data_IF_731821209928
#
_entry.id   IF_731821209928
#
_cell.length_a   1.000
_cell.length_b   1.000
_cell.length_c   1.000
_cell.angle_alpha   90.00
_cell.angle_beta   90.00
_cell.angle_gamma   90.00
#
_symmetry.space_group_name_H-M   'P 1'
#
loop_
_entity.id
_entity.type
_entity.pdbx_description
1 polymer ?
#
# COMPACT_ATOMS: atom_id res chain seq x y z
N UNK A 1 -38.95 -66.61 -55.09
CA UNK A 1 -38.53 -65.60 -54.13
C UNK A 1 -37.37 -65.74 -53.50
N UNK A 2 -36.47 -65.52 -54.40
CA UNK A 2 -35.10 -65.42 -53.01
C UNK A 2 -34.99 -63.31 -53.23
N UNK A 3 -35.61 -63.03 -54.03
CA UNK A 3 -35.11 -61.23 -53.78
C UNK A 3 -35.03 -60.20 -52.20
N UNK A 4 -35.85 -60.68 -51.89
CA UNK A 4 -35.74 -60.28 -50.11
C UNK A 4 -34.75 -60.51 -49.21
N UNK A 5 -33.93 -61.37 -49.22
CA UNK A 5 -33.36 -62.15 -48.23
C UNK A 5 -31.85 -60.65 -48.37
N UNK A 6 -31.25 -60.44 -49.91
CA UNK A 6 -30.60 -59.69 -50.17
C UNK A 6 -30.32 -58.46 -50.24
N UNK A 7 -31.97 -57.74 -50.11
CA UNK A 7 -31.94 -56.42 -49.93
C UNK A 7 -32.12 -56.44 -48.44
N UNK A 8 -32.17 -57.14 -47.48
CA UNK A 8 -32.68 -56.97 -46.07
C UNK A 8 -31.16 -57.37 -45.62
N UNK A 9 -30.31 -58.20 -46.12
CA UNK A 9 -28.70 -58.78 -46.09
C UNK A 9 -27.76 -56.80 -46.05
N UNK A 10 -28.09 -56.68 -47.17
CA UNK A 10 -27.60 -55.07 -47.86
C UNK A 10 -28.07 -54.22 -46.88
N UNK A 11 -29.07 -53.79 -46.29
CA UNK A 11 -29.71 -52.80 -45.57
C UNK A 11 -28.90 -53.00 -44.45
N UNK A 12 -28.66 -54.19 -43.52
CA UNK A 12 -28.47 -54.48 -42.18
C UNK A 12 -26.72 -54.03 -42.18
N UNK A 13 -26.23 -54.88 -43.30
CA UNK A 13 -24.46 -54.14 -43.68
C UNK A 13 -24.22 -53.19 -43.40
N UNK A 14 -25.51 -52.03 -44.30
CA UNK A 14 -25.25 -50.85 -44.32
C UNK A 14 -25.26 -49.98 -42.96
N UNK A 15 -26.59 -50.31 -42.05
CA UNK A 15 -26.79 -49.84 -41.10
C UNK A 15 -25.47 -50.54 -40.05
N UNK A 16 -24.63 -51.67 -40.11
CA UNK A 16 -23.88 -51.65 -39.45
C UNK A 16 -22.66 -50.99 -39.63
N UNK A 17 -22.00 -50.53 -40.65
CA UNK A 17 -21.00 -49.77 -41.47
C UNK A 17 -21.66 -48.01 -40.95
N UNK A 18 -23.04 -48.14 -40.68
CA UNK A 18 -23.16 -46.42 -40.67
C UNK A 18 -23.10 -46.32 -38.62
N UNK A 19 -23.74 -47.18 -38.15
CA UNK A 19 -22.66 -47.81 -36.51
C UNK A 19 -21.56 -48.26 -36.19
N UNK A 20 -21.00 -48.42 -36.94
CA UNK A 20 -18.86 -48.95 -36.94
C UNK A 20 -18.94 -47.06 -37.26
N UNK A 21 -19.36 -46.25 -38.07
CA UNK A 21 -18.85 -45.01 -38.45
C UNK A 21 -18.82 -43.76 -37.30
N UNK A 22 -19.97 -44.11 -37.08
CA UNK A 22 -20.59 -43.22 -35.34
C UNK A 22 -19.89 -43.43 -34.82
N UNK A 23 -19.65 -45.15 -34.58
CA UNK A 23 -18.59 -45.62 -33.33
C UNK A 23 -17.12 -44.43 -33.57
N UNK A 24 -16.84 -45.03 -34.63
CA UNK A 24 -15.19 -44.18 -34.88
C UNK A 24 -15.39 -42.90 -34.85
N UNK A 25 -16.17 -42.39 -35.29
CA UNK A 25 -15.99 -41.23 -34.80
C UNK A 25 -16.35 -40.41 -33.84
N UNK A 26 -16.73 -41.24 -32.93
CA UNK A 26 -17.15 -40.79 -31.67
C UNK A 26 -15.79 -40.98 -30.61
N UNK A 27 -15.24 -42.30 -30.96
CA UNK A 27 -13.52 -42.89 -30.30
C UNK A 27 -12.81 -41.68 -30.29
N UNK A 28 -13.12 -41.09 -32.17
CA UNK A 28 -11.85 -40.49 -32.27
C UNK A 28 -11.99 -39.07 -31.11
N UNK A 29 -13.21 -38.18 -31.41
CA UNK A 29 -13.45 -37.43 -30.87
C UNK A 29 -13.01 -37.47 -29.39
N UNK A 30 -13.58 -38.67 -28.64
CA UNK A 30 -12.77 -38.84 -26.95
C UNK A 30 -11.15 -39.05 -27.45
N UNK A 31 -10.65 -39.48 -28.07
CA UNK A 31 -8.96 -39.34 -28.04
C UNK A 31 -8.88 -38.38 -28.34
N UNK A 32 -9.19 -36.79 -29.62
CA UNK A 32 -8.71 -35.99 -29.41
C UNK A 32 -9.07 -35.07 -28.23
N UNK A 33 -10.29 -35.35 -27.38
CA UNK A 33 -10.66 -34.45 -26.17
C UNK A 33 -9.66 -34.83 -24.84
N UNK A 34 -8.79 -36.04 -24.91
CA UNK A 34 -8.08 -36.72 -24.07
C UNK A 34 -6.65 -36.62 -24.46
N UNK A 35 -6.47 -36.03 -25.77
CA UNK A 35 -5.02 -35.70 -26.22
C UNK A 35 -4.94 -34.43 -25.72
N UNK A 36 -5.90 -33.20 -26.12
CA UNK A 36 -6.22 -31.68 -25.84
C UNK A 36 -6.00 -31.89 -24.34
N UNK A 37 -6.50 -32.70 -23.07
CA UNK A 37 -6.35 -32.31 -21.77
C UNK A 37 -4.88 -32.88 -21.92
N UNK A 38 -4.21 -33.98 -21.88
CA UNK A 38 -2.84 -34.30 -22.06
C UNK A 38 -2.19 -33.18 -22.03
N UNK A 39 -2.25 -32.44 -23.40
CA UNK A 39 -1.67 -31.05 -24.18
C UNK A 39 -1.58 -30.03 -22.83
N UNK A 40 -2.70 -29.55 -22.44
CA UNK A 40 -3.40 -28.64 -21.60
C UNK A 40 -2.66 -28.66 -20.12
N UNK A 41 -2.41 -30.27 -19.83
CA UNK A 41 -2.02 -30.30 -18.07
C UNK A 41 -0.28 -30.81 -18.50
N UNK A 42 0.21 -31.22 -19.70
CA UNK A 42 1.85 -31.39 -19.80
C UNK A 42 2.54 -30.40 -19.83
N UNK A 43 2.06 -29.47 -20.76
CA UNK A 43 2.20 -27.90 -21.43
C UNK A 43 2.07 -26.78 -20.78
N UNK A 44 0.62 -26.70 -21.07
CA UNK A 44 0.10 -24.97 -20.31
C UNK A 44 -0.06 -24.45 -19.15
N UNK A 45 -0.04 -25.72 -18.34
CA UNK A 45 -0.08 -25.99 -17.05
C UNK A 45 1.38 -25.43 -16.29
N UNK A 46 2.17 -25.67 -16.98
CA UNK A 46 4.09 -25.96 -16.42
C UNK A 46 4.36 -24.73 -16.89
N UNK A 47 3.79 -23.54 -17.90
CA UNK A 47 4.46 -22.89 -18.31
C UNK A 47 4.38 -21.41 -16.71
N UNK A 48 5.30 -20.33 -16.80
CA UNK A 48 5.24 -19.57 -16.00
C UNK A 48 4.29 -18.55 -16.27
N UNK A 49 3.72 -18.70 -17.62
CA UNK A 49 2.40 -17.20 -17.69
C UNK A 49 1.19 -17.75 -16.89
N UNK A 50 1.01 -19.32 -16.88
CA UNK A 50 -0.09 -19.75 -16.33
C UNK A 50 0.12 -19.30 -15.03
N UNK A 51 1.21 -19.30 -14.38
CA UNK A 51 1.07 -19.14 -12.62
C UNK A 51 1.46 -17.57 -12.24
N UNK A 52 1.16 -16.93 -13.17
CA UNK A 52 0.93 -15.34 -13.10
C UNK A 52 -0.35 -15.32 -13.19
N UNK A 53 -1.14 -16.21 -14.73
CA UNK A 53 -2.61 -15.68 -14.41
C UNK A 53 -3.69 -16.20 -13.30
N UNK A 54 -2.66 -17.32 -12.62
CA UNK A 54 -3.05 -17.63 -11.49
C UNK A 54 -2.80 -17.72 -10.21
N UNK A 55 -1.85 -16.39 -9.91
CA UNK A 55 -1.28 -15.77 -8.96
C UNK A 55 -2.45 -14.62 -8.78
N UNK A 56 -2.65 -13.43 -9.87
CA UNK A 56 -4.04 -12.60 -10.25
C UNK A 56 -5.17 -13.35 -9.98
N UNK A 57 -5.47 -14.19 -10.97
CA UNK A 57 -6.82 -14.86 -10.03
C UNK A 57 -7.34 -15.10 -8.46
N UNK A 58 -6.26 -15.68 -7.86
CA UNK A 58 -6.01 -16.27 -6.89
C UNK A 58 -6.76 -14.68 -5.88
N UNK A 59 -5.46 -14.42 -5.92
CA UNK A 59 -5.66 -12.71 -5.59
C UNK A 59 -6.80 -11.69 -5.40
N UNK A 60 -7.58 -11.79 -6.90
CA UNK A 60 -9.30 -11.20 -7.46
C UNK A 60 -9.70 -12.68 -6.78
N UNK A 61 -10.04 -13.54 -6.00
CA UNK A 61 -10.83 -14.77 -5.70
C UNK A 61 -10.68 -14.55 -3.96
N UNK A 62 -9.61 -14.25 -3.81
CA UNK A 62 -8.92 -14.27 -2.67
C UNK A 62 -8.36 -15.86 -2.18
N UNK A 63 -8.23 -16.58 -2.81
CA UNK A 63 -7.53 -17.97 -2.34
C UNK A 63 -6.04 -17.36 -2.25
N UNK A 64 -6.07 -17.57 -0.66
CA UNK A 64 -4.47 -17.32 -0.13
C UNK A 64 -3.79 -18.65 -0.54
N UNK A 65 -4.47 -19.67 -0.48
CA UNK A 65 -3.63 -21.32 -0.39
C UNK A 65 -2.97 -20.96 -2.12
N UNK A 66 -3.82 -20.50 -3.34
CA UNK A 66 -3.44 -20.66 -4.12
C UNK A 66 -2.57 -19.50 -4.87
N UNK A 67 -2.28 -18.40 -3.98
CA UNK A 67 -1.73 -17.10 -4.17
C UNK A 67 -0.41 -17.38 -3.77
N UNK A 68 0.31 -17.83 -2.36
CA UNK A 68 0.73 -18.43 -1.65
C UNK A 68 1.87 -19.96 -3.01
N UNK A 69 0.70 -20.62 -3.20
CA UNK A 69 1.78 -21.55 -3.79
C UNK A 69 2.27 -20.88 -5.31
N UNK A 70 2.24 -19.51 -5.54
CA UNK A 70 2.58 -18.76 -6.86
C UNK A 70 3.26 -17.37 -6.26
N UNK A 71 3.59 -16.83 -5.46
CA UNK A 71 4.82 -15.94 -4.91
C UNK A 71 5.03 -16.51 -3.73
N UNK A 72 6.25 -16.27 -3.78
CA UNK A 72 7.10 -16.04 -2.44
C UNK A 72 6.89 -15.26 -1.87
N UNK A 73 6.00 -14.73 -0.55
CA UNK A 73 5.40 -13.21 -0.54
C UNK A 73 6.76 -12.66 0.33
N UNK A 74 7.68 -13.71 0.88
CA UNK A 74 8.67 -13.82 1.82
C UNK A 74 9.43 -12.98 1.15
N UNK A 75 10.39 -13.81 -0.06
CA UNK A 75 11.25 -13.48 -0.77
C UNK A 75 11.08 -12.20 -1.33
N UNK A 76 9.92 -11.56 -1.69
CA UNK A 76 9.21 -10.07 -2.55
C UNK A 76 9.54 -9.35 -1.36
N UNK A 77 9.11 -9.33 -0.18
CA UNK A 77 8.81 -8.41 0.51
C UNK A 77 9.69 -8.15 1.50
N UNK A 78 10.93 -8.94 1.16
CA UNK A 78 12.26 -8.90 2.09
C UNK A 78 13.31 -7.90 1.24
N UNK A 79 13.16 -8.32 -0.33
CA UNK A 79 13.59 -7.38 -1.38
C UNK A 79 12.74 -6.18 -1.74
N UNK A 80 11.63 -6.08 -1.71
CA UNK A 80 11.27 -5.01 -1.70
C UNK A 80 10.85 -4.23 -0.25
N UNK A 81 11.33 -4.43 0.33
CA UNK A 81 11.77 -3.70 2.00
C UNK A 81 13.11 -2.79 1.67
N UNK A 82 14.08 -3.77 1.33
CA UNK A 82 15.74 -2.98 1.03
C UNK A 82 15.49 -2.13 -0.29
N UNK A 83 14.18 -2.15 -1.36
CA UNK A 83 14.55 -1.45 -2.51
C UNK A 83 13.78 0.51 -1.79
N UNK A 84 12.28 0.02 -1.11
CA UNK A 84 11.88 0.71 -0.22
C UNK A 84 12.63 1.61 0.75
N UNK A 85 13.84 0.95 1.64
CA UNK A 85 13.91 1.70 2.57
C UNK A 85 15.17 2.48 1.87
N UNK A 86 16.03 1.84 0.99
CA UNK A 86 16.99 2.63 -0.24
C UNK A 86 16.02 4.41 -0.51
N UNK A 87 14.86 4.04 -1.38
CA UNK A 87 14.78 4.93 -1.96
C UNK A 87 13.91 6.28 -0.59
N UNK A 88 13.69 5.45 0.55
CA UNK A 88 13.49 6.35 1.42
C UNK A 88 14.87 7.43 2.06
N UNK A 89 15.85 6.72 2.05
CA UNK A 89 16.63 7.17 3.04
C UNK A 89 18.08 6.97 2.34
N UNK A 90 18.86 6.10 1.49
CA UNK A 90 20.05 6.39 0.82
C UNK A 90 20.28 7.10 -0.39
N UNK A 91 19.19 7.81 -0.77
CA UNK A 91 18.92 8.84 -2.20
C UNK A 91 18.25 10.06 -1.73
N UNK A 92 17.60 10.38 -0.23
CA UNK A 92 17.65 11.24 0.34
C UNK A 92 18.53 12.04 0.57
N UNK A 93 18.89 13.43 -0.22
CA UNK A 93 19.78 14.53 0.00
C UNK A 93 19.03 15.42 0.55
N UNK A 94 18.05 15.25 1.16
CA UNK A 94 17.04 16.26 2.30
C UNK A 94 17.88 16.24 3.72
N UNK A 95 18.09 14.93 4.02
CA UNK A 95 18.87 14.48 4.98
C UNK A 95 20.12 14.95 5.08
N UNK A 96 20.77 14.85 6.15
CA UNK A 96 22.68 15.31 6.35
C UNK A 96 23.09 13.83 6.45
N UNK A 97 24.16 13.70 6.09
CA UNK A 97 24.84 12.38 6.10
C UNK A 97 24.42 11.32 7.19
N UNK A 98 24.65 12.14 8.42
CA UNK A 98 24.66 11.29 9.54
C UNK A 98 23.30 10.69 9.77
N UNK A 99 22.10 11.58 9.69
CA UNK A 99 20.31 11.55 9.63
C UNK A 99 20.26 10.60 8.34
N UNK A 100 20.62 10.59 7.56
CA UNK A 100 20.35 9.25 6.39
C UNK A 100 21.21 7.73 7.04
N UNK A 101 22.59 8.11 7.24
CA UNK A 101 23.32 6.80 8.18
C UNK A 101 22.48 6.23 9.37
N UNK A 102 22.36 7.14 10.27
CA UNK A 102 21.25 6.37 11.55
C UNK A 102 20.06 5.65 10.85
N UNK A 103 19.05 6.57 10.18
CA UNK A 103 17.82 5.83 9.52
C UNK A 103 17.96 4.57 9.00
N UNK A 104 19.19 4.54 7.80
CA UNK A 104 19.55 3.75 7.27
C UNK A 104 19.85 2.31 7.95
N UNK A 105 20.58 2.63 9.33
CA UNK A 105 20.73 1.22 10.52
C UNK A 105 19.69 0.96 10.66
N UNK A 106 19.36 2.11 11.42
CA UNK A 106 17.67 1.84 12.02
C UNK A 106 16.90 0.50 11.55
N UNK A 107 16.68 1.21 10.51
CA UNK A 107 15.23 0.41 9.56
C UNK A 107 16.13 -0.71 9.19
N UNK A 108 17.99 -1.33 9.09
CA UNK A 108 18.17 -2.28 8.58
C UNK A 108 18.28 -3.42 9.63
N UNK A 109 18.31 -2.48 11.07
CA UNK A 109 17.64 -3.79 12.50
C UNK A 109 16.75 -4.20 13.15
N UNK A 110 15.61 -3.68 12.18
CA UNK A 110 14.38 -4.21 12.29
C UNK A 110 13.31 -4.98 10.92
N UNK A 111 14.73 -4.83 9.57
CA UNK A 111 14.20 -5.38 8.60
C UNK A 111 12.83 -6.92 8.76
N UNK A 112 13.44 -7.82 9.47
CA UNK A 112 12.62 -9.07 9.61
C UNK A 112 11.48 -8.54 10.25
N UNK A 113 11.40 -7.86 11.05
CA UNK A 113 10.09 -7.60 11.80
C UNK A 113 8.93 -6.94 10.97
N UNK A 114 9.69 -5.88 10.19
CA UNK A 114 9.02 -5.30 9.32
C UNK A 114 8.47 -6.11 7.70
N UNK A 115 9.24 -6.78 7.13
CA UNK A 115 9.46 -7.50 6.32
C UNK A 115 7.94 -8.60 6.47
N UNK A 116 8.09 -9.21 7.57
CA UNK A 116 6.93 -9.95 7.89
C UNK A 116 5.77 -8.95 8.79
N UNK A 117 5.57 -8.22 8.64
CA UNK A 117 4.37 -7.16 8.85
C UNK A 117 3.85 -7.44 7.91
N UNK A 118 4.90 -7.18 6.40
CA UNK A 118 4.39 -6.51 5.29
C UNK A 118 3.67 -7.85 4.55
N UNK A 119 4.24 -9.30 5.35
CA UNK A 119 3.94 -10.75 4.96
C UNK A 119 2.38 -10.79 5.12
N UNK A 120 2.66 -10.96 6.05
CA UNK A 120 1.20 -10.87 7.33
C UNK A 120 -0.27 -9.79 6.66
N UNK A 121 0.53 -8.69 6.23
CA UNK A 121 -0.55 -7.86 5.63
C UNK A 121 -0.86 -7.80 4.31
N UNK A 122 -0.05 -8.61 3.43
CA UNK A 122 -0.26 -8.96 2.01
C UNK A 122 -1.00 -10.10 2.32
N UNK A 123 -0.74 -10.95 2.75
CA UNK A 123 -1.30 -12.51 3.21
C UNK A 123 -2.93 -12.05 3.65
N UNK A 124 -3.61 -11.26 4.18
CA UNK A 124 -4.31 -10.96 5.07
C UNK A 124 -5.52 -10.14 3.74
N UNK A 125 -4.60 -8.80 2.84
CA UNK A 125 -5.20 -8.33 2.15
C UNK A 125 -5.68 -9.27 0.99
N UNK A 126 -4.99 -10.23 0.55
CA UNK A 126 -5.57 -11.52 0.02
C UNK A 126 -6.69 -12.14 0.29
N UNK A 127 -6.95 -12.80 1.57
CA UNK A 127 -7.65 -13.42 1.95
C UNK A 127 -9.11 -12.73 1.90
N UNK A 128 -9.02 -11.45 2.50
CA UNK A 128 -10.08 -10.68 2.94
C UNK A 128 -10.96 -9.27 1.78
N UNK A 129 -9.40 -9.14 1.19
CA UNK A 129 -9.41 -7.70 0.56
C UNK A 129 -9.32 -6.13 0.98
N UNK A 130 -8.70 -6.65 2.32
CA UNK A 130 -8.90 -5.38 3.33
C UNK A 130 -7.05 -5.15 3.76
N UNK A 131 -6.68 -4.24 3.79
CA UNK A 131 -5.22 -3.48 3.73
C UNK A 131 -5.61 -3.56 5.61
N UNK A 132 -5.25 -4.28 6.32
CA UNK A 132 -5.03 -3.98 7.39
C UNK A 132 -3.83 -4.21 8.11
N UNK A 133 -3.21 -3.24 9.13
CA UNK A 133 -1.59 -3.32 9.87
C UNK A 133 -2.40 -4.40 10.48
N UNK A 134 -1.34 -5.21 10.70
CA UNK A 134 -1.15 -6.19 11.77
C UNK A 134 -0.38 -5.69 13.34
N UNK A 135 -0.99 -6.62 13.83
CA UNK A 135 -0.72 -6.24 15.53
C UNK A 135 0.57 -6.40 15.80
N UNK A 136 1.18 -5.65 16.62
CA UNK A 136 2.53 -5.66 17.27
C UNK A 136 3.20 -4.46 16.01
N UNK A 137 3.04 -3.45 15.31
CA UNK A 137 3.36 -2.88 14.73
C UNK A 137 4.00 -1.16 15.87
N UNK A 138 2.87 -1.35 16.75
CA UNK A 138 2.89 0.03 17.04
C UNK A 138 4.42 0.45 17.95
N UNK A 139 5.01 -0.27 17.96
CA UNK A 139 6.60 -0.20 18.44
C UNK A 139 7.51 0.98 17.43
N UNK A 140 6.55 0.86 15.88
CA UNK A 140 7.24 2.11 15.49
C UNK A 140 6.82 3.03 15.33
N UNK A 141 5.42 3.36 15.76
CA UNK A 141 4.48 4.26 15.59
C UNK A 141 5.57 5.70 16.62
N UNK A 142 5.40 6.88 16.02
CA UNK A 142 6.28 8.14 16.53
C UNK A 142 7.51 8.22 16.44
N UNK A 143 8.25 7.32 16.25
CA UNK A 143 9.62 7.19 15.97
C UNK A 143 10.00 8.22 14.66
N UNK A 144 11.51 8.34 14.55
CA UNK A 144 12.11 9.78 13.93
C UNK A 144 11.16 9.77 12.77
N UNK A 145 10.87 10.88 12.33
CA UNK A 145 10.36 11.56 10.98
C UNK A 145 8.96 11.26 11.26
N UNK A 146 8.18 10.56 12.06
CA UNK A 146 6.78 9.72 11.46
C UNK A 146 6.77 8.80 10.89
N UNK A 147 7.78 7.95 10.12
CA UNK A 147 8.36 6.67 9.40
C UNK A 147 7.97 5.97 10.34
N UNK A 148 6.58 5.07 10.10
CA UNK A 148 6.42 4.05 11.06
C UNK A 148 5.45 3.09 9.92
N UNK A 149 5.35 1.86 10.03
CA UNK A 149 4.54 0.85 9.55
C UNK A 149 3.88 1.48 8.36
N UNK A 150 2.87 2.19 9.04
CA UNK A 150 1.60 2.77 8.11
C UNK A 150 1.99 3.62 6.89
N UNK A 151 3.42 4.47 7.26
CA UNK A 151 3.91 5.37 6.03
C UNK A 151 4.85 4.83 5.27
N UNK A 152 5.12 3.47 6.16
CA UNK A 152 6.24 2.58 4.76
C UNK A 152 5.13 1.65 3.69
N UNK A 153 3.86 1.20 4.54
CA UNK A 153 2.86 0.61 3.26
C UNK A 153 2.33 1.44 2.11
N UNK A 154 2.46 2.89 2.95
CA UNK A 154 1.84 4.30 2.08
C UNK A 154 3.09 4.19 0.85
N UNK A 155 4.32 4.23 1.43
CA UNK A 155 5.24 4.81 0.53
C UNK A 155 5.70 3.42 -0.32
N UNK A 156 4.94 2.37 -0.42
CA UNK A 156 5.48 1.02 -1.01
C UNK A 156 4.32 1.04 -2.42
N UNK A 157 3.51 2.19 -2.13
CA UNK A 157 2.43 1.87 -3.41
C UNK A 157 1.51 0.58 -3.47
N UNK A 158 1.55 -0.62 -2.98
CA UNK A 158 1.25 -1.92 -2.59
C UNK A 158 -0.14 -1.76 -2.78
N UNK A 159 -0.72 -0.97 -2.08
CA UNK A 159 -2.02 -0.88 -2.15
C UNK A 159 -2.65 -0.44 -3.10
N UNK A 160 -2.36 0.64 -3.63
CA UNK A 160 -3.04 1.98 -5.01
C UNK A 160 -2.20 0.63 -6.34
N UNK A 161 -1.47 -0.18 -6.16
CA UNK A 161 -1.13 -0.65 -7.53
C UNK A 161 -1.94 -2.13 -8.15
N UNK A 162 -2.62 -1.70 -9.34
CA UNK A 162 -3.36 -2.25 -9.99
C UNK A 162 -2.49 -3.38 -11.31
N UNK A 163 -2.77 -4.10 -11.48
CA UNK A 163 -2.64 -5.05 -12.53
C UNK A 163 -3.08 -4.50 -13.58
N UNK A 164 -2.32 -4.08 -15.04
CA UNK A 164 -3.33 -3.69 -16.12
C UNK A 164 -3.02 -5.16 -17.09
N UNK A 165 -1.57 -5.48 -16.85
CA UNK A 165 -1.51 -6.43 -18.35
C UNK A 165 -0.56 -7.40 -18.03
N UNK A 166 -0.12 -8.77 -18.36
CA UNK A 166 0.83 -9.50 -18.70
C UNK A 166 1.56 -9.37 -20.01
N UNK A 167 2.73 -8.54 -20.06
CA UNK A 167 3.07 -8.60 -21.83
C UNK A 167 4.25 -9.19 -22.53
N UNK A 168 4.92 -10.06 -21.79
CA UNK A 168 5.90 -11.20 -22.09
C UNK A 168 6.44 -11.69 -20.91
N UNK A 169 6.57 -13.17 -21.13
CA UNK A 169 7.46 -13.77 -20.39
C UNK A 169 8.44 -14.71 -21.10
N UNK A 170 9.70 -14.63 -20.47
CA UNK A 170 10.98 -15.17 -21.35
C UNK A 170 11.32 -16.14 -20.24
N UNK A 171 11.19 -17.71 -20.39
CA UNK A 171 11.93 -18.75 -19.49
C UNK A 171 13.60 -19.16 -19.44
N UNK A 172 14.47 -19.01 -18.67
CA UNK A 172 15.26 -19.53 -18.85
C UNK A 172 15.96 -20.65 -18.41
N UNK A 173 15.82 -21.81 -18.65
CA UNK A 173 15.89 -23.08 -17.68
C UNK A 173 14.97 -23.64 -16.72
N UNK A 174 14.99 -22.68 -14.93
CA UNK A 174 14.58 -23.06 -14.26
C UNK A 174 14.07 -21.37 -13.96
N UNK A 175 14.05 -20.69 -14.38
CA UNK A 175 14.25 -19.34 -14.37
C UNK A 175 13.04 -19.12 -15.22
N UNK A 176 12.30 -17.70 -14.90
CA UNK A 176 11.97 -17.20 -16.20
C UNK A 176 12.02 -15.42 -15.53
N UNK A 177 11.87 -14.60 -16.65
CA UNK A 177 11.72 -13.09 -16.33
C UNK A 177 9.91 -12.96 -17.17
N UNK A 178 9.38 -11.98 -16.42
CA UNK A 178 8.14 -11.48 -16.83
C UNK A 178 7.70 -9.85 -16.63
N UNK A 179 7.16 -9.51 -17.57
CA UNK A 179 7.33 -8.23 -17.76
C UNK A 179 5.15 -7.96 -17.71
N UNK A 180 5.21 -6.76 -16.26
CA UNK A 180 3.48 -6.59 -16.46
C UNK A 180 3.42 -5.06 -16.84
N UNK A 181 2.48 -4.88 -16.73
CA UNK A 181 2.04 -3.37 -16.66
C UNK A 181 1.07 -3.20 -15.79
N UNK A 182 1.33 -2.18 -14.41
CA UNK A 182 0.64 -1.52 -13.58
C UNK A 182 0.72 -0.47 -13.68
N UNK A 183 -0.91 -0.32 -13.40
CA UNK A 183 -1.33 1.27 -12.98
C UNK A 183 -0.97 1.65 -11.47
N UNK A 184 -0.87 2.37 -11.36
CA UNK A 184 -0.48 3.66 -9.80
C UNK A 184 -1.47 4.40 -9.67
N UNK A 185 -2.54 3.94 -8.50
CA UNK A 185 -3.89 4.37 -8.25
C UNK A 185 -4.23 5.78 -7.82
N UNK A 186 -2.60 5.96 -7.13
CA UNK A 186 -2.74 7.58 -6.56
C UNK A 186 -1.95 8.73 -7.62
N UNK A 187 -1.22 7.95 -8.76
CA UNK A 187 -0.80 8.97 -9.70
C UNK A 187 -1.25 8.70 -11.00
N UNK A 188 -2.26 7.62 -10.99
CA UNK A 188 -2.50 6.60 -12.38
C UNK A 188 -1.30 6.77 -13.73
N UNK A 189 0.25 6.67 -12.65
CA UNK A 189 1.46 5.89 -13.67
C UNK A 189 0.72 4.49 -13.78
N UNK A 190 1.12 4.44 -14.98
CA UNK A 190 1.48 2.94 -15.90
C UNK A 190 2.85 2.57 -15.79
N UNK A 191 3.49 1.67 -15.45
CA UNK A 191 4.98 1.28 -15.35
C UNK A 191 5.03 0.07 -15.44
N UNK A 192 6.12 -0.74 -16.27
CA UNK A 192 6.18 -2.05 -16.86
C UNK A 192 7.68 -2.58 -15.25
N UNK A 193 6.54 -3.11 -14.58
CA UNK A 193 6.96 -4.13 -13.82
C UNK A 193 7.75 -5.15 -14.55
N UNK A 194 9.00 -5.87 -13.89
CA UNK A 194 10.11 -6.68 -14.63
C UNK A 194 9.94 -7.75 -13.20
N UNK A 195 9.27 -9.31 -13.22
CA UNK A 195 9.18 -9.76 -12.52
C UNK A 195 9.86 -10.71 -12.23
N UNK A 196 10.92 -11.55 -11.39
CA UNK A 196 11.52 -12.96 -11.34
C UNK A 196 10.82 -14.07 -11.27
N UNK A 197 11.09 -15.14 -11.76
CA UNK A 197 9.91 -16.05 -11.14
C UNK A 197 11.16 -17.32 -11.22
N UNK A 198 11.32 -18.31 -10.67
CA UNK A 198 11.72 -19.78 -10.32
C UNK A 198 10.95 -20.78 -10.35
N UNK A 199 11.36 -21.88 -10.92
CA UNK A 199 10.44 -23.44 -11.19
C UNK A 199 10.84 -24.00 -9.63
N UNK A 200 9.81 -24.09 -8.86
CA UNK A 200 9.88 -25.56 -7.41
C UNK A 200 9.69 -26.29 -7.85
N UNK A 201 9.11 -27.42 -6.85
CA UNK A 201 8.58 -28.81 -6.66
C UNK A 201 7.22 -28.71 -7.10
N UNK A 202 6.37 -27.13 -6.57
CA UNK A 202 4.86 -26.72 -6.70
C UNK A 202 4.97 -26.64 -7.86
N UNK A 203 5.61 -25.85 -8.54
CA UNK A 203 5.66 -25.26 -10.25
C UNK A 203 6.31 -23.77 -9.88
N UNK A 204 5.95 -22.60 -10.76
CA UNK A 204 6.10 -21.50 -10.67
C UNK A 204 6.17 -20.64 -10.08
N UNK A 205 6.54 -19.70 -9.14
CA UNK A 205 6.54 -18.50 -8.07
C UNK A 205 7.57 -17.41 -8.62
N UNK A 206 6.35 -16.29 -8.27
CA UNK A 206 7.46 -15.32 -8.30
C UNK A 206 8.21 -14.95 -6.83
N UNK A 207 8.97 -14.68 -7.19
CA UNK A 207 10.64 -14.49 -6.28
C UNK A 207 10.75 -13.34 -5.60
N UNK A 208 10.70 -12.19 -6.59
CA UNK A 208 10.96 -10.74 -6.97
C UNK A 208 10.83 -10.01 -7.76
N UNK A 209 10.44 -8.61 -7.60
CA UNK A 209 10.07 -7.49 -8.23
C UNK A 209 11.49 -6.75 -8.82
N UNK A 210 11.97 -7.17 -9.87
CA UNK A 210 13.13 -7.10 -10.44
C UNK A 210 13.52 -5.22 -10.17
N UNK A 211 12.70 -4.66 -10.66
CA UNK A 211 12.67 -2.95 -11.23
C UNK A 211 12.03 -2.55 -9.91
N UNK A 212 11.49 -2.79 -8.91
CA UNK A 212 10.68 -2.14 -7.79
C UNK A 212 11.07 -0.40 -7.18
N UNK A 213 12.62 -0.57 -6.91
CA UNK A 213 12.85 0.53 -7.00
C UNK A 213 12.82 2.20 -7.93
N UNK A 214 13.26 1.26 -9.40
CA UNK A 214 13.04 2.14 -10.60
C UNK A 214 11.02 2.53 -10.39
N UNK A 215 10.23 1.98 -10.25
CA UNK A 215 8.96 1.99 -9.84
C UNK A 215 8.66 3.03 -8.73
N UNK A 216 9.79 2.77 -7.67
CA UNK A 216 8.85 3.54 -6.42
C UNK A 216 9.53 5.33 -7.11
N UNK A 217 10.71 4.91 -7.43
CA UNK A 217 10.73 6.55 -7.83
C UNK A 217 10.14 7.48 -8.96
N UNK A 218 9.89 6.09 -9.90
CA UNK A 218 9.15 7.00 -10.80
C UNK A 218 7.49 7.45 -10.15
N UNK A 219 7.07 6.99 -9.43
CA UNK A 219 5.96 7.26 -8.59
C UNK A 219 6.08 8.69 -7.68
N UNK A 220 6.82 8.18 -6.76
CA UNK A 220 7.26 9.77 -6.12
C UNK A 220 7.58 10.77 -7.08
N UNK A 221 7.84 10.81 -8.41
CA UNK A 221 8.50 11.89 -9.16
C UNK A 221 7.58 12.35 -9.78
N UNK A 222 5.99 11.58 -10.17
CA UNK A 222 4.84 11.64 -10.80
C UNK A 222 3.97 11.95 -9.83
N UNK A 223 4.07 11.82 -8.32
CA UNK A 223 3.29 12.52 -7.50
C UNK A 223 3.97 14.10 -7.09
N UNK A 224 5.28 14.25 -7.77
CA UNK A 224 5.98 15.44 -6.84
C UNK A 224 5.58 16.50 -7.47
N UNK A 225 5.54 16.96 -8.57
CA UNK A 225 4.37 18.43 -9.05
C UNK A 225 3.26 18.35 -8.39
N UNK A 226 1.96 17.30 -8.38
CA UNK A 226 1.02 17.72 -7.45
C UNK A 226 1.20 18.07 -6.08
N UNK A 227 1.99 17.24 -5.33
CA UNK A 227 2.10 17.36 -3.97
C UNK A 227 3.06 19.45 -4.18
N UNK A 228 3.63 19.27 -4.79
CA UNK A 228 3.92 20.86 -4.72
C UNK A 228 2.72 22.04 -5.18
N UNK A 229 2.33 21.72 -5.90
CA UNK A 229 0.96 22.29 -6.12
C UNK A 229 -0.08 22.43 -4.91
N UNK A 230 -0.26 21.27 -4.90
CA UNK A 230 -0.97 21.59 -3.35
C UNK A 230 -0.39 21.92 -2.08
N UNK A 231 0.88 22.20 -1.72
CA UNK A 231 1.43 23.10 -1.40
C UNK A 231 1.42 23.94 -1.36
N UNK A 232 1.62 25.12 -2.37
CA UNK A 232 1.88 26.31 -2.50
C UNK A 232 0.37 27.14 -2.45
N UNK A 233 -0.91 25.92 -2.98
CA UNK A 233 -1.94 26.69 -3.00
C UNK A 233 -2.21 26.40 -1.42
N UNK A 234 -2.19 25.85 -0.72
CA UNK A 234 -2.22 25.90 0.65
C UNK A 234 -1.27 26.97 1.59
N UNK A 235 -0.09 27.22 1.47
CA UNK A 235 0.89 27.90 1.90
C UNK A 235 0.34 28.88 2.20
N UNK A 236 -0.87 30.38 1.94
CA UNK A 236 -1.45 31.13 2.15
C UNK A 236 -2.31 30.60 4.04
N UNK A 237 -2.93 29.54 3.71
CA UNK A 237 -3.71 28.66 4.70
C UNK A 237 -2.40 28.68 5.83
N UNK A 238 -1.61 28.11 5.76
CA UNK A 238 -0.91 27.48 6.69
C UNK A 238 -0.23 28.58 7.66
N UNK A 239 0.28 29.40 6.75
CA UNK A 239 1.31 30.44 6.99
C UNK A 239 0.67 31.36 8.14
N UNK A 240 -1.07 31.99 7.80
CA UNK A 240 -1.98 32.51 8.61
C UNK A 240 -2.13 31.77 9.75
N UNK A 241 -2.76 30.81 10.03
CA UNK A 241 -2.75 29.91 11.48
C UNK A 241 -1.77 29.39 12.18
N UNK A 242 -0.21 29.57 11.36
CA UNK A 242 0.74 29.40 11.82
C UNK A 242 1.10 30.38 13.28
N UNK A 243 1.05 31.36 12.88
CA UNK A 243 1.44 32.58 13.51
C UNK A 243 0.34 32.10 14.45
N UNK A 244 -1.32 32.02 14.57
CA UNK A 244 -2.32 31.84 15.66
C UNK A 244 -1.93 30.61 16.40
N UNK A 245 -1.20 29.86 16.28
CA UNK A 245 -0.87 28.55 16.52
C UNK A 245 0.05 29.02 17.99
N UNK A 246 1.33 29.48 17.04
CA UNK A 246 2.53 29.59 18.04
C UNK A 246 2.00 30.77 19.53
N UNK A 247 0.69 31.51 19.25
CA UNK A 247 0.76 32.42 20.03
C UNK A 247 -0.11 31.78 21.05
N UNK A 248 -1.03 30.94 20.95
CA UNK A 248 -2.02 30.33 21.60
C UNK A 248 -1.00 28.84 22.45
N UNK A 249 -0.24 27.90 21.64
CA UNK A 249 1.30 27.50 22.45
C UNK A 249 1.82 27.82 23.76
N UNK A 250 2.31 29.38 23.15
CA UNK A 250 2.45 30.19 24.14
C UNK A 250 2.21 30.76 25.44
N UNK A 251 1.12 30.78 25.17
CA UNK A 251 -0.25 30.69 26.18
C UNK A 251 -0.19 29.68 27.01
N UNK A 252 -0.89 28.31 26.39
CA UNK A 252 -1.07 27.14 26.74
C UNK A 252 0.16 26.86 27.51
N UNK A 253 1.53 26.91 27.09
CA UNK A 253 3.02 26.76 27.69
C UNK A 253 2.56 27.76 29.10
N UNK A 254 2.47 28.63 29.57
CA UNK A 254 2.75 29.58 30.39
C UNK A 254 1.29 29.40 31.68
N UNK A 255 0.27 28.88 30.88
CA UNK A 255 -0.78 28.26 32.35
C UNK A 255 -0.19 26.44 32.74
N UNK A 256 0.59 25.95 32.06
CA UNK A 256 1.25 24.55 32.22
C UNK A 256 2.49 24.26 32.80
N UNK A 257 3.16 25.63 32.91
CA UNK A 257 4.77 25.53 32.98
C UNK A 257 5.01 25.91 35.03
N UNK A 258 3.72 25.58 35.68
CA UNK A 258 3.77 25.28 36.92
C UNK A 258 3.57 24.24 37.89
N UNK A 259 4.48 24.09 38.77
CA UNK A 259 4.04 22.43 39.35
C UNK A 259 2.32 22.73 39.74
N UNK A 260 1.70 21.35 39.71
CA UNK A 260 0.57 20.36 40.03
C UNK A 260 0.18 21.29 41.17
N UNK A 261 1.05 20.92 42.42
CA UNK A 261 0.87 21.49 43.63
C UNK A 261 0.34 23.22 43.51
N UNK A 262 0.55 23.71 42.43
CA UNK A 262 -0.02 25.01 42.55
C UNK A 262 -1.35 25.31 41.44
N UNK A 263 -1.72 24.40 41.16
CA UNK A 263 -2.73 25.09 40.05
C UNK A 263 -4.15 25.61 40.48
N UNK A 264 -4.70 26.27 40.66
CA UNK A 264 -5.64 27.23 40.92
C UNK A 264 -7.12 26.84 39.79
N UNK A 265 -8.20 27.25 40.40
CA UNK A 265 -9.32 26.89 39.99
C UNK A 265 -9.37 27.83 38.76
N UNK A 266 -8.76 29.20 38.85
CA UNK A 266 -8.66 30.01 38.29
C UNK A 266 -7.58 30.01 36.84
N UNK A 267 -7.11 29.07 37.08
CA UNK A 267 -5.71 28.42 36.02
C UNK A 267 -6.56 27.55 34.96
N UNK A 268 -6.96 26.66 36.25
CA UNK A 268 -7.79 25.81 35.33
C UNK A 268 -9.37 26.28 34.37
N UNK A 269 -9.81 27.27 35.08
CA UNK A 269 -10.45 27.64 34.10
C UNK A 269 -9.80 28.32 32.64
N UNK A 270 -8.86 29.12 33.13
CA UNK A 270 -7.93 29.76 31.63
C UNK A 270 -7.29 28.83 30.97
N UNK A 271 -7.45 27.82 31.19
CA UNK A 271 -6.38 26.78 30.42
C UNK A 271 -8.18 25.95 29.56
N UNK A 272 -9.12 25.80 29.99
CA UNK A 272 -10.62 25.23 29.68
C UNK A 272 -10.41 26.36 28.66
N UNK A 273 -11.06 27.69 28.50
CA UNK A 273 -11.24 29.24 27.99
C UNK A 273 -9.90 28.97 26.37
N UNK A 274 -8.89 28.98 26.73
CA UNK A 274 -7.81 28.97 25.87
C UNK A 274 -8.39 28.09 24.73
N UNK A 275 -8.54 26.74 25.38
CA UNK A 275 -8.70 25.40 24.24
C UNK A 275 -10.04 25.42 23.49
N UNK A 276 -11.08 25.61 24.23
CA UNK A 276 -12.60 25.84 24.10
C UNK A 276 -12.65 26.82 22.89
N UNK A 277 -12.60 28.00 23.56
CA UNK A 277 -12.69 29.48 22.75
C UNK A 277 -11.60 29.90 22.08
N UNK A 278 -10.73 29.48 22.06
CA UNK A 278 -8.85 29.76 20.92
C UNK A 278 -9.15 28.70 20.12
N UNK A 279 -8.30 27.62 20.92
CA UNK A 279 -8.03 26.20 20.01
C UNK A 279 -8.46 25.24 19.33
N UNK A 280 -9.33 25.26 19.41
CA UNK A 280 -10.61 24.31 18.91
C UNK A 280 -11.39 24.63 18.42
N UNK A 281 -11.91 25.83 18.20
CA UNK A 281 -12.63 26.47 17.07
C UNK A 281 -11.15 26.77 15.53
N UNK A 282 -10.27 27.31 16.18
CA UNK A 282 -9.53 28.12 14.92
C UNK A 282 -8.57 26.69 14.63
N UNK A 283 -8.49 25.44 15.17
CA UNK A 283 -8.47 23.95 13.94
C UNK A 283 -9.26 23.81 13.44
N UNK A 284 -10.76 23.87 13.40
CA UNK A 284 -11.77 23.40 13.24
C UNK A 284 -11.63 24.25 11.88
N UNK A 285 -11.82 25.70 12.09
CA UNK A 285 -11.77 26.54 11.14
C UNK A 285 -10.31 26.42 10.10
N UNK A 286 -9.56 26.29 10.45
CA UNK A 286 -7.91 25.75 9.56
C UNK A 286 -8.52 24.48 8.61
N UNK A 287 -9.10 23.51 9.14
CA UNK A 287 -9.80 22.23 8.61
C UNK A 287 -10.31 22.43 7.57
N UNK A 288 -11.50 23.84 7.66
CA UNK A 288 -12.33 23.79 6.77
C UNK A 288 -11.93 24.57 5.57
N UNK A 289 -10.46 25.55 6.04
CA UNK A 289 -10.41 26.01 4.75
C UNK A 289 -9.17 25.39 3.76
N UNK A 290 -8.37 24.18 4.39
CA UNK A 290 -8.29 23.35 3.62
C UNK A 290 -8.71 22.46 2.88
N UNK A 291 -9.76 21.97 3.44
CA UNK A 291 -11.02 20.98 2.70
C UNK A 291 -11.60 22.00 1.44
N UNK A 292 -11.06 23.26 1.33
CA UNK A 292 -12.21 24.01 -0.02
C UNK A 292 -10.74 23.90 -0.68
N UNK A 293 -9.42 23.85 -0.57
CA UNK A 293 -8.46 23.74 -1.39
C UNK A 293 -9.00 22.63 -2.51
N UNK A 294 -8.76 22.52 -3.57
CA UNK A 294 -8.62 21.63 -4.67
C UNK A 294 -7.77 20.63 -4.20
N UNK A 295 -7.69 19.11 -4.17
CA UNK A 295 -6.46 18.57 -4.06
C UNK A 295 -6.19 17.80 -5.12
N UNK A 296 -5.35 17.70 -5.82
CA UNK A 296 -4.39 17.22 -7.00
C UNK A 296 -4.26 15.19 -6.74
N UNK A 297 -4.66 14.75 -7.61
CA UNK A 297 -4.43 13.43 -7.10
C UNK A 297 -3.25 12.83 -6.26
N UNK A 298 -2.02 13.12 -6.83
CA UNK A 298 -0.74 12.65 -6.50
C UNK A 298 -0.47 13.65 -4.79
N UNK A 299 -1.42 14.22 -4.74
CA UNK A 299 -1.41 15.27 -2.96
C UNK A 299 -2.33 14.45 -2.06
N UNK A 300 -3.02 13.86 -2.71
CA UNK A 300 -3.86 13.39 -1.57
C UNK A 300 -3.90 12.77 -0.44
N UNK A 301 -2.59 12.07 -0.22
CA UNK A 301 -2.33 11.40 0.55
C UNK A 301 -1.26 12.64 1.92
N UNK A 302 -1.19 13.76 1.05
CA UNK A 302 -0.55 14.47 2.06
C UNK A 302 -1.54 15.48 2.89
N UNK A 303 -2.60 15.55 1.78
CA UNK A 303 -4.11 16.19 2.36
C UNK A 303 -4.96 15.49 3.54
N UNK A 304 -4.93 13.99 3.19
CA UNK A 304 -5.43 13.42 4.66
C UNK A 304 -4.19 13.53 5.82
N UNK A 305 -3.31 13.42 5.75
CA UNK A 305 -2.17 13.23 6.90
C UNK A 305 -2.30 14.72 7.13
N UNK A 306 -2.61 15.70 6.82
CA UNK A 306 -2.99 17.10 7.45
C UNK A 306 -4.54 16.76 8.02
N UNK A 307 -5.14 16.62 7.54
CA UNK A 307 -6.29 16.58 8.14
C UNK A 307 -6.46 15.77 9.45
N UNK A 308 -5.78 14.28 9.08
CA UNK A 308 -5.63 13.42 10.16
C UNK A 308 -4.92 14.11 11.79
N UNK A 309 -4.08 14.82 11.35
CA UNK A 309 -2.94 15.77 12.23
C UNK A 309 -3.99 16.54 13.19
N UNK A 310 -5.05 17.54 11.90
CA UNK A 310 -5.98 18.36 12.71
C UNK A 310 -7.06 18.06 13.78
N UNK A 311 -7.20 16.73 12.60
CA UNK A 311 -8.66 16.07 13.63
C UNK A 311 -8.02 15.24 15.19
N UNK A 312 -6.59 14.72 15.04
CA UNK A 312 -6.00 13.76 16.47
C UNK A 312 -5.90 15.37 17.15
N UNK A 313 -5.30 16.55 16.63
CA UNK A 313 -4.97 17.75 17.97
C UNK A 313 -6.29 18.18 18.50
N UNK A 314 -7.51 18.17 18.13
CA UNK A 314 -8.59 18.62 17.81
C UNK A 314 -9.35 17.69 19.11
N UNK A 315 -9.62 16.04 19.09
CA UNK A 315 -10.04 15.51 20.16
C UNK A 315 -9.28 15.20 20.99
N UNK A 316 -7.62 15.45 20.90
CA UNK A 316 -6.50 15.23 22.17
C UNK A 316 -6.91 16.37 23.25
N UNK A 317 -7.37 18.17 22.39
CA UNK A 317 -7.83 18.76 23.44
C UNK A 317 -9.29 18.93 23.82
N UNK A 318 -10.18 18.51 23.20
CA UNK A 318 -11.43 18.59 24.00
C UNK A 318 -11.42 17.12 25.00
N UNK A 319 -10.78 16.31 24.85
CA UNK A 319 -10.03 14.83 26.09
C UNK A 319 -9.56 15.83 26.90
N UNK A 320 -8.81 16.21 27.09
CA UNK A 320 -7.81 17.38 27.97
C UNK A 320 -8.48 18.19 28.69
N UNK A 321 -9.66 18.83 28.01
CA UNK A 321 -10.37 19.81 28.92
C UNK A 321 -11.84 18.72 29.20
N UNK A 322 -11.80 17.76 29.18
CA UNK A 322 -13.03 16.29 30.25
C UNK A 322 -12.10 16.06 31.04
N UNK A 323 -11.20 15.51 30.76
CA UNK A 323 -10.00 15.54 32.17
C UNK A 323 -9.89 16.85 33.08
N UNK A 324 -9.87 18.45 32.84
CA UNK A 324 -9.54 19.24 33.24
C UNK A 324 -10.68 19.80 34.03
N UNK A 325 -12.11 19.34 33.44
CA UNK A 325 -13.46 19.31 33.88
C UNK A 325 -14.07 18.57 34.64
N UNK A 326 -13.57 16.97 34.67
CA UNK A 326 -14.15 16.17 35.42
C UNK A 326 -13.39 15.58 36.35
N UNK A 327 -11.72 15.78 36.65
CA UNK A 327 -10.53 15.40 37.12
C UNK A 327 -10.37 13.76 36.71
N UNK A 328 -11.09 13.37 35.67
CA UNK A 328 -10.93 11.68 35.10
C UNK A 328 -9.32 11.51 34.71
N UNK A 329 -8.59 10.68 35.21
CA UNK A 329 -7.19 10.33 34.93
C UNK A 329 -7.21 9.67 32.99
N UNK A 330 -7.94 8.64 32.65
CA UNK A 330 -8.84 8.20 31.69
C UNK A 330 -8.30 9.11 30.69
N UNK A 331 -9.21 10.67 30.81
CA UNK A 331 -9.51 11.72 29.80
C UNK A 331 -8.29 12.35 29.64
N UNK A 332 -7.46 12.49 30.61
CA UNK A 332 -5.57 13.04 30.21
C UNK A 332 -4.95 11.84 29.48
N UNK A 333 -4.91 10.58 30.11
CA UNK A 333 -4.33 9.32 29.09
C UNK A 333 -4.93 9.24 28.11
N UNK A 334 -5.71 9.63 27.46
CA UNK A 334 -6.43 9.33 25.89
C UNK A 334 -6.15 10.80 25.48
N UNK A 335 -6.10 12.11 26.08
CA UNK A 335 -5.75 13.13 25.76
C UNK A 335 -3.67 13.30 25.21
N UNK A 336 -3.51 12.47 25.87
CA UNK A 336 -2.22 11.88 25.73
C UNK A 336 -1.82 11.11 24.45
N UNK A 337 -2.56 10.13 24.33
CA UNK A 337 -2.44 9.10 23.39
C UNK A 337 -2.79 10.13 21.77
N UNK A 338 -4.04 10.60 22.11
CA UNK A 338 -4.23 11.45 20.78
C UNK A 338 -3.31 12.51 20.38
N UNK A 339 -2.96 13.54 21.30
CA UNK A 339 -2.21 14.17 20.97
C UNK A 339 0.00 13.46 20.10
N UNK A 340 0.01 12.24 20.78
CA UNK A 340 1.44 11.98 19.75
C UNK A 340 1.31 11.15 18.75
N UNK A 341 -0.37 11.20 18.67
CA UNK A 341 -0.35 10.47 17.25
C UNK A 341 -0.83 11.42 16.22
N UNK A 342 -1.38 12.82 16.54
CA UNK A 342 -1.12 14.05 16.27
C UNK A 342 0.06 14.66 15.88
N UNK A 343 1.14 14.44 16.80
CA UNK A 343 2.56 14.51 16.62
C UNK A 343 3.32 13.85 15.15
N UNK A 344 2.81 12.54 15.18
CA UNK A 344 3.40 11.34 14.53
C UNK A 344 2.75 11.90 12.99
N UNK A 345 1.50 12.26 12.91
CA UNK A 345 1.31 13.05 11.51
C UNK A 345 1.98 14.31 10.58
N UNK A 346 1.52 14.76 11.82
CA UNK A 346 2.61 16.48 11.85
C UNK A 346 4.12 15.72 11.12
N UNK A 347 4.77 15.23 11.61
CA UNK A 347 6.01 14.38 11.02
C UNK A 347 6.08 14.11 10.20
N UNK A 348 5.03 12.89 9.50
CA UNK A 348 4.84 12.60 8.21
C UNK A 348 4.82 14.08 7.36
N UNK A 349 3.84 14.70 7.33
CA UNK A 349 3.49 16.02 6.82
C UNK A 349 4.68 16.91 6.80
N UNK A 350 5.71 17.22 7.38
CA UNK A 350 6.60 17.21 7.32
C UNK A 350 8.21 16.54 6.89
N UNK A 351 7.74 15.71 6.83
CA UNK A 351 8.76 14.44 5.91
C UNK A 351 8.30 14.68 4.51
N UNK A 352 7.18 14.70 4.11
CA UNK A 352 6.34 14.73 3.02
C UNK A 352 6.85 16.08 2.17
N UNK A 353 6.65 17.25 2.64
CA UNK A 353 7.10 18.67 2.08
C UNK A 353 8.50 18.63 1.88
N UNK A 354 9.11 18.13 3.51
CA UNK A 354 10.70 17.99 2.45
C UNK A 354 11.30 17.49 0.98
N UNK A 355 10.62 16.42 1.35
CA UNK A 355 11.06 15.47 0.06
C UNK A 355 10.55 15.92 -1.14
N UNK A 356 9.18 16.57 -1.71
CA UNK A 356 8.71 17.38 -2.36
C UNK A 356 9.60 18.45 -3.04
N UNK A 357 9.74 18.98 -2.06
CA UNK A 357 11.24 20.52 -2.11
C UNK A 357 12.42 19.94 -2.75
N UNK A 358 12.69 18.73 -2.36
CA UNK A 358 13.96 17.80 -3.15
C UNK A 358 14.10 18.14 -4.70
N UNK A 359 12.86 16.94 -4.77
CA UNK A 359 12.56 16.56 -6.21
C UNK A 359 12.51 17.80 -7.20
N UNK A 360 11.82 18.85 -7.02
CA UNK A 360 11.94 20.17 -8.04
C UNK A 360 13.80 20.52 -8.25
N UNK A 361 14.69 20.57 -7.14
CA UNK A 361 15.94 21.39 -7.00
C UNK A 361 16.71 19.78 -8.48
N UNK A 362 16.13 18.78 -8.58
CA UNK A 362 16.75 18.07 -9.52
C UNK A 362 16.29 17.63 -11.06
N UNK A 363 17.02 18.82 -11.90
CA UNK A 363 16.10 18.38 -13.08
C UNK A 363 16.52 17.00 -13.90
N UNK A 364 15.42 16.53 -14.49
CA UNK A 364 15.56 15.06 -14.97
C UNK A 364 16.72 15.02 -15.85
N UNK A 365 18.02 14.29 -15.49
CA UNK A 365 19.48 14.35 -16.74
C UNK A 365 18.42 13.46 -17.81
N UNK A 366 18.61 13.70 -18.73
CA UNK A 366 18.10 13.21 -20.15
C UNK A 366 18.79 11.62 -20.73
#
# INVERSE_FOLDING_TARGET
>A
MPMDEFAWRVRLARRRKAHQRKFMLAAALIALTILAIAWYLAYYIQRPVYALEQAAQAAAAHDTELFLRRVDIAAVAGAGYDDLTYVLFARDTSLKAAERSASGKFYESIKDSVADGFVRTIENAVRTGLWAEPDGTDELKGRQLGIDFEYLMECSHLRDTELVSINSVVRDGRAASATVTVRDGGTGLEFPLQLRMEKGDTGWRIVRIVNYRAYLEAVQTASAADTARYIEATRPIVDRYNGVFRTAQREFRSLTETAWSTYTTERRKALINLLQENMIPVLKKYQRELDAVEIPRGAQYLAAQRKAATEASIASYESFVKGLDKGMPEDFARAETLHKKALTYDLRVGDMIRRSAVSEETPATP
#
